data_IF_271657106996
#
_entry.id   IF_271657106996
#
_cell.length_a   1.000
_cell.length_b   1.000
_cell.length_c   1.000
_cell.angle_alpha   90.00
_cell.angle_beta   90.00
_cell.angle_gamma   90.00
#
_symmetry.space_group_name_H-M   'P 1'
#
loop_
_entity.id
_entity.type
_entity.pdbx_description
1 polymer ?
#
# COMPACT_ATOMS: atom_id res chain seq x y z
N UNK A 1 -15.74 11.14 -1.39
CA UNK A 1 -14.71 11.92 -0.73
C UNK A 1 -14.53 11.06 1.03
N UNK A 2 -14.04 9.66 0.41
CA UNK A 2 -15.27 8.93 1.83
C UNK A 2 -14.50 8.43 3.02
N UNK A 3 -12.93 8.82 2.57
CA UNK A 3 -11.65 8.32 3.76
C UNK A 3 -11.02 9.24 4.21
N UNK A 4 -11.47 9.35 5.81
CA UNK A 4 -10.84 9.83 6.57
C UNK A 4 -9.64 10.31 6.55
N UNK A 5 -9.14 11.44 7.01
CA UNK A 5 -7.37 11.80 7.01
C UNK A 5 -7.15 10.96 8.30
N UNK A 6 -5.92 10.36 8.23
CA UNK A 6 -5.22 9.19 9.23
C UNK A 6 -5.50 7.83 9.23
N UNK A 7 -6.45 7.98 8.36
CA UNK A 7 -6.97 6.51 7.68
C UNK A 7 -6.11 5.61 7.59
N UNK A 8 -5.38 4.06 7.30
CA UNK A 8 -4.45 3.65 7.15
C UNK A 8 -5.31 2.94 5.62
N UNK A 9 -4.61 2.80 4.22
CA UNK A 9 -5.12 2.69 3.11
C UNK A 9 -3.84 1.23 2.40
N UNK A 10 -4.79 0.71 1.69
CA UNK A 10 -3.96 -0.31 0.82
C UNK A 10 -4.65 -0.32 -0.49
N UNK A 11 -3.90 -1.03 -1.60
CA UNK A 11 -3.73 -1.23 -2.80
C UNK A 11 -4.40 -0.26 -3.44
N UNK A 12 -3.53 1.44 -3.75
CA UNK A 12 -4.28 2.62 -4.16
C UNK A 12 -3.49 2.61 -5.33
N UNK A 13 -4.73 3.50 -6.67
CA UNK A 13 -4.46 3.36 -7.85
C UNK A 13 -3.67 4.80 -8.01
N UNK A 14 -3.37 4.84 -8.50
CA UNK A 14 -2.37 5.62 -9.11
C UNK A 14 -3.03 7.32 -10.15
N UNK A 15 -3.86 6.71 -11.17
CA UNK A 15 -4.21 7.24 -11.97
C UNK A 15 -5.95 6.72 -12.16
N UNK A 16 -6.93 7.78 -11.59
CA UNK A 16 -8.50 7.19 -12.01
C UNK A 16 -8.32 6.24 -12.99
N UNK A 17 -9.33 4.90 -13.02
CA UNK A 17 -9.50 3.95 -13.77
C UNK A 17 -8.03 3.06 -13.94
N UNK A 18 -7.26 3.11 -13.40
CA UNK A 18 -5.99 2.23 -13.75
C UNK A 18 -5.73 0.78 -12.52
N UNK A 19 -6.67 1.14 -11.49
CA UNK A 19 -6.84 0.03 -10.81
C UNK A 19 -5.42 0.39 -9.72
N UNK A 20 -5.85 -0.79 -8.52
CA UNK A 20 -4.37 -0.50 -7.27
C UNK A 20 -2.97 -0.96 -8.07
N UNK A 21 -2.47 0.33 -7.87
CA UNK A 21 -0.81 -0.31 -7.65
C UNK A 21 -0.01 -0.22 -7.46
N UNK A 22 -0.51 0.57 -5.94
CA UNK A 22 0.77 0.87 -4.90
C UNK A 22 0.15 0.08 -3.57
N UNK A 23 1.08 0.24 -2.98
CA UNK A 23 0.44 -0.81 -1.15
C UNK A 23 0.05 -2.13 -2.07
N UNK A 24 0.61 -2.76 -2.42
CA UNK A 24 0.09 -4.56 -3.04
C UNK A 24 0.94 -5.63 -2.04
N UNK A 25 2.56 -5.20 -1.36
CA UNK A 25 2.71 -5.79 -0.33
C UNK A 25 2.46 -6.51 0.32
N UNK A 26 2.65 -7.82 1.02
CA UNK A 26 2.43 -8.23 2.42
C UNK A 26 2.85 -7.30 3.68
N UNK A 27 1.80 -7.30 4.80
CA UNK A 27 1.93 -6.06 5.55
C UNK A 27 1.88 -4.55 5.58
N UNK A 28 1.39 -4.32 3.95
CA UNK A 28 2.17 -2.85 3.04
C UNK A 28 0.76 -2.07 3.89
N UNK A 29 1.47 -0.82 4.57
CA UNK A 29 -0.32 0.31 4.58
C UNK A 29 0.41 1.68 4.14
N UNK A 30 -0.18 2.15 3.42
CA UNK A 30 -0.06 3.60 3.55
C UNK A 30 -1.08 4.36 4.61
N UNK A 31 -1.09 5.76 4.78
CA UNK A 31 -1.73 6.98 5.46
C UNK A 31 -2.03 7.86 4.49
N UNK A 32 -3.09 8.56 4.94
CA UNK A 32 -3.34 9.56 4.14
C UNK A 32 -3.20 10.74 5.21
N UNK A 33 -2.54 11.90 5.09
CA UNK A 33 -1.46 12.73 5.86
C UNK A 33 -2.76 13.76 5.74
N UNK A 34 -3.15 14.60 4.43
CA UNK A 34 -3.53 15.54 4.02
C UNK A 34 -4.93 15.39 2.53
N UNK A 35 -5.40 16.34 3.12
CA UNK A 35 -6.75 16.39 1.47
C UNK A 35 -6.55 17.83 1.21
N UNK A 36 -6.11 18.30 -0.24
CA UNK A 36 -5.95 19.94 -0.30
C UNK A 36 -6.81 19.63 -1.92
N UNK A 37 -8.21 20.18 -2.02
CA UNK A 37 -8.53 20.17 -3.23
C UNK A 37 -9.06 19.23 -4.18
N UNK A 38 -8.42 18.83 -4.81
CA UNK A 38 -8.59 17.57 -5.72
C UNK A 38 -7.51 16.69 -5.83
N UNK A 39 -6.46 16.57 -5.15
CA UNK A 39 -5.47 16.23 -4.34
C UNK A 39 -5.53 15.49 -2.96
N UNK A 40 -4.83 14.52 -2.69
CA UNK A 40 -4.44 13.61 -1.53
C UNK A 40 -3.49 13.41 -1.39
N UNK A 41 -2.42 13.90 -0.28
CA UNK A 41 -1.19 13.97 0.40
C UNK A 41 -1.14 12.43 0.95
N UNK A 42 -0.42 11.24 0.64
CA UNK A 42 -0.48 10.02 1.49
C UNK A 42 0.95 9.34 1.50
N UNK A 43 0.94 9.51 2.55
CA UNK A 43 2.44 8.39 3.22
C UNK A 43 2.31 6.95 2.84
N UNK A 44 3.58 6.89 1.87
CA UNK A 44 3.90 5.45 1.41
C UNK A 44 4.24 4.51 2.17
N UNK A 45 4.63 3.29 1.95
CA UNK A 45 5.50 2.18 3.09
C UNK A 45 6.94 2.81 2.49
N UNK A 46 7.30 3.24 1.71
CA UNK A 46 8.56 3.87 1.76
C UNK A 46 9.45 4.67 2.54
N UNK A 47 8.03 5.41 2.95
CA UNK A 47 8.21 6.98 3.88
C UNK A 47 8.28 8.25 2.91
N UNK A 48 8.19 8.00 1.78
CA UNK A 48 7.60 9.08 0.45
C UNK A 48 6.61 9.32 0.49
N UNK A 49 6.34 10.98 0.73
CA UNK A 49 5.00 11.92 0.49
C UNK A 49 4.58 11.80 -0.67
N UNK A 50 3.24 11.28 -0.87
CA UNK A 50 3.23 11.22 -2.44
C UNK A 50 1.52 11.72 -2.94
N UNK A 51 1.41 13.08 -4.04
CA UNK A 51 0.16 13.69 -4.16
C UNK A 51 -0.23 12.59 -5.32
N UNK A 52 -2.01 12.36 -4.84
CA UNK A 52 -2.52 11.91 -5.88
C UNK A 52 -4.39 11.91 -5.56
N UNK A 53 -4.82 12.12 -7.35
CA UNK A 53 -6.02 12.61 -7.58
C UNK A 53 -6.99 11.94 -6.21
N UNK A 54 -7.87 12.97 -5.70
CA UNK A 54 -9.11 12.21 -4.76
C UNK A 54 -9.89 11.39 -5.53
N UNK A 55 -9.74 11.66 -7.15
CA UNK A 55 -10.68 10.63 -7.83
C UNK A 55 -10.17 9.37 -8.14
N UNK A 56 -8.96 9.09 -7.29
CA UNK A 56 -8.04 7.75 -7.24
C UNK A 56 -9.55 6.50 -6.21
N UNK A 57 -9.33 5.09 -6.39
CA UNK A 57 -9.54 4.85 -5.37
C UNK A 57 -8.38 4.03 -4.63
N UNK A 58 -8.79 3.43 -3.25
CA UNK A 58 -8.32 3.18 -2.38
C UNK A 58 -8.87 2.38 -1.09
N UNK A 59 -8.57 1.12 -0.85
CA UNK A 59 -8.95 0.03 -0.05
C UNK A 59 -8.56 0.55 1.57
N UNK A 60 -9.55 1.00 2.55
CA UNK A 60 -9.12 0.73 4.19
C UNK A 60 -8.91 -0.19 4.51
N UNK A 61 -7.49 -0.26 5.24
CA UNK A 61 -6.85 -0.91 6.33
C UNK A 61 -5.50 -1.54 5.68
N UNK A 62 -5.07 -2.46 6.09
CA UNK A 62 -3.85 -2.85 5.53
C UNK A 62 -3.58 -4.26 4.90
N UNK A 63 -2.19 -4.53 4.08
CA UNK A 63 -2.77 -5.56 3.31
C UNK A 63 -2.19 -6.94 4.53
N UNK A 64 -3.31 -8.45 4.28
CA UNK A 64 -3.08 -9.14 5.69
C UNK A 64 -1.28 -10.06 5.09
N UNK A 65 -0.82 -10.79 6.16
CA UNK A 65 -0.13 -11.65 5.74
C UNK A 65 1.17 -10.77 6.41
N UNK A 66 0.88 -9.84 8.48
CA UNK A 66 2.15 -8.97 8.68
C UNK A 66 3.11 -9.57 8.55
N UNK A 67 2.98 -10.67 9.25
CA UNK A 67 4.82 -11.57 10.17
C UNK A 67 5.50 -12.40 8.55
N UNK A 68 5.32 -11.96 7.19
CA UNK A 68 5.91 -12.13 6.07
C UNK A 68 7.49 -12.46 6.06
N UNK A 69 7.70 -10.70 6.66
CA UNK A 69 8.79 -10.79 7.29
C UNK A 69 9.77 -11.25 8.46
N UNK A 70 9.23 -12.08 9.60
CA UNK A 70 9.74 -12.95 9.98
C UNK A 70 9.98 -14.38 10.01
N UNK A 71 8.90 -14.69 8.62
CA UNK A 71 9.47 -16.42 8.16
C UNK A 71 10.75 -16.42 7.41
N UNK A 72 11.24 -17.66 8.33
CA UNK A 72 12.64 -17.63 7.57
C UNK A 72 12.34 -19.06 6.76
N UNK A 73 13.40 -19.16 5.52
CA UNK A 73 13.25 -19.83 4.77
C UNK A 73 13.37 -21.31 5.08
N UNK A 74 14.05 -21.75 6.36
CA UNK A 74 14.57 -22.98 7.22
C UNK A 74 15.72 -23.25 6.14
N UNK A 75 15.89 -24.07 5.49
CA UNK A 75 16.46 -24.44 4.35
C UNK A 75 17.09 -23.93 3.38
N UNK A 76 18.67 -24.45 2.50
CA UNK A 76 18.64 -23.77 1.18
C UNK A 76 17.90 -24.14 0.48
N UNK A 77 17.47 -25.00 -0.02
CA UNK A 77 16.54 -25.60 -1.21
C UNK A 77 15.18 -24.94 -0.90
N UNK A 78 14.69 -24.63 -0.08
CA UNK A 78 13.43 -23.65 -0.22
C UNK A 78 13.90 -22.66 -0.95
N UNK A 79 14.49 -21.89 -0.95
CA UNK A 79 15.12 -20.27 -2.52
C UNK A 79 14.71 -21.24 -3.74
N UNK A 80 14.87 -22.65 -4.12
CA UNK A 80 14.96 -23.11 -5.76
C UNK A 80 13.57 -23.21 -5.54
N UNK A 81 12.49 -23.29 -4.56
CA UNK A 81 11.03 -23.47 -4.66
C UNK A 81 10.50 -22.25 -5.23
N UNK A 82 10.94 -21.51 -4.54
CA UNK A 82 10.06 -19.45 -4.97
C UNK A 82 10.80 -19.23 -6.49
N UNK A 83 11.38 -20.26 -7.34
CA UNK A 83 12.15 -19.74 -8.40
C UNK A 83 13.96 -18.73 -8.48
N UNK A 84 14.02 -18.66 -7.29
CA UNK A 84 15.76 -18.35 -7.03
C UNK A 84 16.60 -18.95 -6.97
#
# INVERSE_FOLDING_TARGET
TDIPLGTTIHNIELKPGRGGQLVRAAGAAAKVVAKEGRLATLRLPSGEVRLIPQNCLASVGRVGNIDINNEGLGKAGSKRWLGK
#
